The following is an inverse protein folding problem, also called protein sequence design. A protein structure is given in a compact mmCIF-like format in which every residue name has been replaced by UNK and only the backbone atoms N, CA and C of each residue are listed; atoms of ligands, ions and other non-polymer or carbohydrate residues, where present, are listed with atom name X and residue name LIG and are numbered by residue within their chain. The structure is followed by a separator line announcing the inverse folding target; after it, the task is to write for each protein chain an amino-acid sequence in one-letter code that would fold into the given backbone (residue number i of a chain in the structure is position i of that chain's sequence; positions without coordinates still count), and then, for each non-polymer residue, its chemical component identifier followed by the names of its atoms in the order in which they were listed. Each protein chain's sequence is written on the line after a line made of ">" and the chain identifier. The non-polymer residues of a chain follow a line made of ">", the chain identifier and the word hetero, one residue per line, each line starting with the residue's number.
data_IF_170430779187
#
_entry.id   IF_170430779187
#
_cell.length_a   1.000
_cell.length_b   1.000
_cell.length_c   1.000
_cell.angle_alpha   90.00
_cell.angle_beta   90.00
_cell.angle_gamma   90.00
#
_symmetry.space_group_name_H-M   'P 1'
#
loop_
_entity.id
_entity.type
_entity.pdbx_description
1 polymer ?
#
# COMPACT_ATOMS: atom_id res chain seq x y z
N UNK A 1 21.68 -4.18 -4.31
CA UNK A 1 21.94 -3.61 -2.96
C UNK A 1 20.70 -3.76 -2.68
N UNK A 2 19.89 -4.06 -1.41
CA UNK A 2 18.72 -4.01 -1.03
C UNK A 2 18.55 -2.27 -0.74
N UNK A 3 18.10 -1.44 -1.38
CA UNK A 3 17.65 0.17 -0.44
C UNK A 3 16.39 -0.39 0.75
N UNK A 4 16.35 0.96 1.12
CA UNK A 4 14.70 0.87 2.42
C UNK A 4 15.09 2.63 2.52
N UNK A 5 13.81 2.73 3.03
CA UNK A 5 13.56 3.89 3.49
C UNK A 5 12.59 3.25 5.25
N UNK A 6 13.45 3.82 6.37
CA UNK A 6 12.37 4.21 7.47
C UNK A 6 11.75 5.29 8.26
N UNK A 7 11.87 6.19 7.49
CA UNK A 7 11.50 7.63 7.94
C UNK A 7 10.32 8.53 6.93
N UNK A 8 9.54 9.12 6.94
CA UNK A 8 9.22 10.01 6.23
C UNK A 8 8.04 9.09 5.20
N UNK A 9 7.28 8.34 5.97
CA UNK A 9 6.42 7.41 5.13
C UNK A 9 5.14 8.16 4.07
N UNK A 10 4.98 9.39 4.15
CA UNK A 10 3.62 10.35 3.36
C UNK A 10 4.15 10.34 2.00
N UNK A 11 5.50 10.47 1.95
CA UNK A 11 6.04 10.84 0.09
C UNK A 11 5.92 9.25 -0.64
N UNK A 12 5.21 8.10 0.46
CA UNK A 12 4.97 6.60 -0.10
C UNK A 12 3.45 6.93 -1.45
N UNK A 13 3.89 6.37 -2.48
CA UNK A 13 2.64 6.50 -2.68
C UNK A 13 2.57 4.45 -3.75
N UNK A 14 1.39 4.30 -3.65
CA UNK A 14 0.43 2.79 -4.19
C UNK A 14 -0.30 3.27 -4.99
N UNK A 15 -0.93 3.91 -5.14
CA UNK A 15 -2.07 4.01 -6.55
C UNK A 15 -1.48 3.26 -7.24
N UNK A 16 -3.02 2.23 -7.82
CA UNK A 16 -2.42 1.48 -8.74
C UNK A 16 -1.80 0.28 -8.88
N UNK A 17 -1.10 -0.05 -7.41
CA UNK A 17 -0.41 -1.25 -7.27
C UNK A 17 -1.22 -2.29 -6.67
N UNK A 18 -0.80 -3.64 -7.36
CA UNK A 18 -1.10 -4.96 -7.03
C UNK A 18 -0.61 -5.19 -5.43
N UNK A 19 -1.44 -5.62 -4.50
CA UNK A 19 -0.63 -6.16 -2.81
C UNK A 19 -0.99 -7.62 -3.84
N UNK A 20 0.53 -8.04 -3.52
CA UNK A 20 1.20 -9.86 -3.73
C UNK A 20 0.69 -10.29 -2.62
N UNK A 21 1.21 -10.28 -1.61
CA UNK A 21 1.07 -10.85 -0.52
C UNK A 21 0.35 -9.83 0.69
N UNK A 22 0.36 -10.47 2.04
CA UNK A 22 0.47 -9.85 3.15
C UNK A 22 0.73 -11.14 4.10
N UNK A 23 1.56 -10.94 5.09
CA UNK A 23 1.75 -11.74 6.14
C UNK A 23 1.93 -11.01 7.45
N UNK A 24 1.03 -11.56 8.69
CA UNK A 24 1.49 -11.26 9.96
C UNK A 24 2.02 -11.84 10.57
N UNK A 25 3.44 -11.24 11.49
CA UNK A 25 4.23 -12.21 11.84
C UNK A 25 4.77 -11.33 13.08
N UNK A 26 4.04 -12.33 14.36
CA UNK A 26 4.49 -11.42 15.98
C UNK A 26 3.80 -10.18 15.53
N UNK A 27 4.60 -9.07 15.59
CA UNK A 27 4.67 -7.55 15.88
C UNK A 27 4.26 -7.31 14.29
N UNK A 28 4.53 -7.83 13.45
CA UNK A 28 4.64 -6.83 12.02
C UNK A 28 3.52 -7.18 11.07
N UNK A 29 3.09 -6.25 10.47
CA UNK A 29 2.34 -6.74 9.42
C UNK A 29 2.81 -6.49 7.78
N UNK A 30 3.38 -6.99 7.42
CA UNK A 30 4.08 -7.08 5.99
C UNK A 30 3.52 -7.87 4.90
N UNK A 31 3.52 -6.40 3.45
CA UNK A 31 3.15 -6.10 2.75
C UNK A 31 3.88 -5.89 1.44
N UNK A 32 3.33 -6.99 0.99
CA UNK A 32 3.96 -6.74 -1.06
C UNK A 32 3.41 -6.53 -1.64
N UNK A 33 4.11 -5.45 -2.44
CA UNK A 33 3.52 -4.92 -3.57
C UNK A 33 4.14 -4.70 -4.81
N UNK A 34 3.71 -5.03 -5.90
CA UNK A 34 4.42 -5.04 -7.45
C UNK A 34 4.71 -3.73 -7.82
N UNK A 35 4.64 -2.20 -6.81
CA UNK A 35 5.81 -1.51 -7.47
C UNK A 35 4.89 -0.78 -6.61
N UNK A 36 5.49 0.50 -6.76
CA UNK A 36 5.52 1.76 -5.49
C UNK A 36 6.30 3.42 -6.19
N UNK A 37 5.67 4.72 -6.04
CA UNK A 37 6.60 5.98 -5.99
C UNK A 37 7.09 6.43 -4.91
N UNK A 38 8.21 6.65 -4.83
CA UNK A 38 8.57 7.38 -3.89
C UNK A 38 8.91 8.88 -4.49
N UNK A 39 7.95 9.76 -3.53
CA UNK A 39 8.72 11.22 -3.92
C UNK A 39 9.44 12.00 -3.26
N UNK A 40 10.47 12.61 -3.76
CA UNK A 40 11.42 13.64 -2.87
C UNK A 40 12.39 12.79 -2.12
N UNK A 41 13.62 12.06 -2.72
CA UNK A 41 14.40 11.06 -2.33
C UNK A 41 16.07 11.81 -2.52
N UNK A 42 15.28 13.36 -1.68
CA UNK A 42 16.78 14.26 -1.87
C UNK A 42 18.23 13.27 -1.10
N UNK A 43 17.59 11.93 -0.19
CA UNK A 43 19.05 11.39 0.38
C UNK A 43 20.03 11.08 -0.90
N UNK A 44 19.57 10.82 -1.51
CA UNK A 44 20.60 10.33 -3.02
C UNK A 44 20.39 11.78 -4.32
N UNK A 45 20.42 12.68 -3.78
CA UNK A 45 19.90 13.50 -4.87
C UNK A 45 19.35 13.62 -5.96
N UNK A 46 17.80 12.74 -5.68
CA UNK A 46 16.75 12.87 -6.65
C UNK A 46 15.43 13.15 -6.85
N UNK A 47 15.66 14.65 -6.90
CA UNK A 47 14.23 15.12 -6.88
C UNK A 47 12.59 14.99 -7.19
N UNK A 48 12.76 14.19 -8.33
CA UNK A 48 11.72 13.91 -8.98
C UNK A 48 10.83 12.77 -8.16
N UNK A 49 11.79 12.00 -7.44
CA UNK A 49 11.68 10.25 -7.01
C UNK A 49 11.72 9.58 -7.81
N UNK A 50 11.33 8.02 -7.04
CA UNK A 50 11.51 6.79 -7.46
C UNK A 50 10.15 6.05 -7.92
N UNK A 51 10.43 5.26 -8.96
CA UNK A 51 9.85 4.62 -9.35
C UNK A 51 10.35 2.92 -8.66
N UNK A 52 9.81 2.38 -7.76
CA UNK A 52 10.37 1.03 -7.11
C UNK A 52 9.33 -0.51 -8.13
N UNK A 53 10.29 -1.25 -8.53
CA UNK A 53 10.03 -2.46 -9.07
C UNK A 53 8.90 -3.39 -7.46
N UNK A 54 8.79 -4.33 -7.14
CA UNK A 54 8.93 -5.34 -6.49
C UNK A 54 9.32 -4.35 -5.04
N UNK A 55 8.66 -4.14 -4.08
CA UNK A 55 9.08 -3.57 -2.92
C UNK A 55 7.96 -3.95 -1.75
N UNK A 56 8.43 -4.25 -0.45
CA UNK A 56 7.82 -4.48 0.40
C UNK A 56 8.07 -3.51 2.09
N UNK A 57 6.62 -3.60 2.43
CA UNK A 57 6.67 -2.10 3.28
C UNK A 57 5.93 -3.29 4.46
N UNK A 58 6.73 -2.84 5.76
CA UNK A 58 6.48 -3.66 6.90
C UNK A 58 6.39 -2.84 7.90
N UNK A 59 5.29 -2.67 8.70
CA UNK A 59 4.67 -1.89 9.56
C UNK A 59 4.99 -2.94 11.16
N UNK A 60 5.18 -2.07 12.32
CA UNK A 60 5.33 -2.54 13.41
C UNK A 60 4.46 -2.41 14.74
N UNK A 61 4.39 -3.05 15.24
CA UNK A 61 3.53 -3.04 16.57
C UNK A 61 2.11 -2.51 16.38
N UNK A 62 1.17 -2.86 15.36
CA UNK A 62 0.02 -2.35 14.91
C UNK A 62 -0.72 -2.25 15.94
N UNK A 63 -1.63 -1.39 15.86
CA UNK A 63 -2.61 -0.59 17.12
C UNK A 63 -3.97 0.07 16.44
N UNK A 64 -4.49 -0.53 17.02
CA UNK A 64 -6.16 0.45 16.71
C UNK A 64 -6.52 0.34 15.19
N UNK A 65 -6.58 -0.96 14.76
CA UNK A 65 -6.48 -1.46 13.39
C UNK A 65 -8.36 -1.04 13.08
N UNK A 66 -8.68 -0.63 11.93
CA UNK A 66 -10.13 -0.67 11.91
C UNK A 66 -10.06 -1.11 10.01
N UNK A 67 -10.70 -1.92 9.83
CA UNK A 67 -11.27 -2.22 8.21
C UNK A 67 -12.79 -1.90 7.75
N UNK A 68 -13.13 -0.68 7.12
CA UNK A 68 -14.26 -0.91 6.86
C UNK A 68 -14.89 -1.23 5.12
N UNK A 69 -15.63 -1.94 4.64
CA UNK A 69 -16.04 -1.87 3.58
C UNK A 69 -17.27 -1.33 3.02
N UNK A 70 -17.14 -0.79 1.44
CA UNK A 70 -18.09 0.30 1.23
C UNK A 70 -18.60 -0.39 -0.56
N UNK A 71 -19.72 -0.60 -0.35
CA UNK A 71 -20.49 -1.14 -1.56
C UNK A 71 -21.12 -0.44 -2.26
N UNK A 72 -21.58 0.85 -1.73
CA UNK A 72 -22.00 2.14 -2.58
C UNK A 72 -21.83 2.54 -4.10
N UNK A 73 -20.29 2.23 -4.25
CA UNK A 73 -19.63 2.66 -5.77
C UNK A 73 -19.62 1.34 -6.59
N UNK A 74 -20.71 0.05 -6.44
CA UNK A 74 -20.51 -1.10 -7.28
C UNK A 74 -22.07 -1.44 -7.60
N UNK A 75 -22.20 -1.52 -8.64
CA UNK A 75 -23.54 -1.58 -9.43
C UNK A 75 -24.12 -2.47 -8.59
N UNK A 76 -25.28 -2.56 -8.33
CA UNK A 76 -26.42 -3.54 -7.73
C UNK A 76 -26.11 -3.38 -6.19
N UNK A 77 -25.21 -2.49 -5.14
CA UNK A 77 -24.73 -2.46 -4.14
C UNK A 77 -24.95 -1.38 -3.55
N UNK A 78 -25.81 -0.07 -4.25
CA UNK A 78 -25.86 1.32 -3.84
C UNK A 78 -26.23 1.41 -2.53
N UNK A 79 -27.72 0.73 -1.99
CA UNK A 79 -28.57 0.99 -1.01
C UNK A 79 -27.54 0.36 0.31
N UNK A 80 -26.34 -0.60 0.18
CA UNK A 80 -25.71 -1.64 1.58
C UNK A 80 -24.72 -0.45 1.96
N UNK A 81 -25.10 -0.08 3.58
CA UNK A 81 -24.48 0.67 4.06
C UNK A 81 -23.02 0.24 4.78
N UNK A 82 -21.99 0.97 4.50
CA UNK A 82 -20.90 0.48 5.18
C UNK A 82 -20.98 -0.37 6.27
N UNK A 83 -19.68 -0.92 6.28
CA UNK A 83 -19.62 -1.96 7.40
C UNK A 83 -18.22 -2.38 8.20
N UNK A 84 -17.83 -2.09 9.15
CA UNK A 84 -16.64 -2.54 9.73
C UNK A 84 -16.67 -4.44 9.80
N UNK A 85 -15.47 -4.54 9.44
CA UNK A 85 -14.92 -6.18 9.30
C UNK A 85 -13.89 -6.70 9.84
N UNK A 86 -13.71 -7.80 10.46
CA UNK A 86 -12.34 -8.26 10.45
C UNK A 86 -11.32 -8.52 9.75
N UNK A 87 -10.34 -8.25 9.96
CA UNK A 87 -8.84 -9.00 9.20
C UNK A 87 -9.07 -9.79 9.13
N UNK A 88 -9.28 -10.53 7.97
CA UNK A 88 -9.35 -12.08 7.38
C UNK A 88 -8.09 -11.97 5.81
N UNK A 89 -7.03 -12.53 5.76
CA UNK A 89 -5.77 -12.99 5.22
C UNK A 89 -6.38 -13.12 3.54
N UNK A 90 -7.80 -14.26 3.77
CA UNK A 90 -8.10 -14.91 2.61
C UNK A 90 -9.23 -13.54 1.92
N UNK A 91 -9.07 -12.03 2.11
CA UNK A 91 -9.72 -11.21 1.62
C UNK A 91 -9.03 -10.34 0.68
N UNK A 92 -7.42 -10.56 0.54
CA UNK A 92 -6.89 -10.02 0.35
C UNK A 92 -6.67 -10.51 -1.26
N UNK A 93 -6.59 -11.48 -1.90
CA UNK A 93 -6.65 -12.57 -2.90
C UNK A 93 -6.71 -11.32 -3.81
N UNK A 94 -5.63 -10.46 -4.78
CA UNK A 94 -5.95 -9.50 -5.80
C UNK A 94 -5.63 -8.26 -5.35
N UNK A 95 -5.80 -7.67 -4.13
CA UNK A 95 -6.65 -6.23 -3.29
C UNK A 95 -5.35 -5.41 -5.10
N UNK A 96 -6.32 -4.40 -5.77
CA UNK A 96 -5.87 -3.57 -6.38
C UNK A 96 -5.68 -1.90 -5.12
N UNK A 97 -4.55 -1.95 -4.88
CA UNK A 97 -4.34 -0.54 -4.23
C UNK A 97 -4.94 0.65 -4.81
N UNK A 98 -6.05 1.50 -4.85
CA UNK A 98 -6.16 2.32 -5.33
C UNK A 98 -5.53 3.82 -4.58
N UNK A 99 -5.57 4.01 -3.17
CA UNK A 99 -4.75 5.22 -2.90
C UNK A 99 -4.27 4.36 -1.75
N UNK A 100 -3.39 5.67 -0.90
CA UNK A 100 -2.62 5.60 0.33
C UNK A 100 -2.29 6.90 1.19
N UNK A 101 -2.89 6.57 2.30
CA UNK A 101 -2.48 8.00 2.83
C UNK A 101 -2.37 7.90 4.52
N UNK A 102 -1.11 8.33 4.83
CA UNK A 102 -0.44 8.99 5.83
C UNK A 102 -1.05 10.10 6.91
N UNK A 103 -2.08 10.20 7.67
CA UNK A 103 -2.46 11.34 8.01
C UNK A 103 -2.12 11.63 8.62
N UNK A 104 -1.14 10.76 9.88
CA UNK A 104 0.27 11.58 10.03
C UNK A 104 1.46 10.60 10.06
N UNK A 105 2.49 10.29 11.36
CA UNK A 105 4.12 10.06 10.91
C UNK A 105 3.43 8.68 11.60
N UNK A 106 2.61 8.19 11.90
CA UNK A 106 2.14 6.62 12.58
C UNK A 106 0.52 5.96 12.52
N UNK A 107 -0.29 7.25 11.43
CA UNK A 107 -1.23 6.54 10.98
C UNK A 107 -1.86 6.61 9.44
N UNK A 108 -1.58 5.31 8.93
CA UNK A 108 -1.73 4.75 8.23
C UNK A 108 -3.02 4.52 7.39
N UNK A 109 -3.86 4.63 6.10
CA UNK A 109 -5.01 4.30 5.52
C UNK A 109 -4.59 3.80 4.26
N UNK A 110 -4.78 2.28 4.13
CA UNK A 110 -4.87 1.57 2.90
C UNK A 110 -5.95 1.39 2.27
N UNK A 111 -6.25 2.39 1.06
CA UNK A 111 -7.73 2.20 0.47
C UNK A 111 -7.63 0.81 -0.78
N UNK A 112 -8.66 0.12 -0.95
CA UNK A 112 -8.00 -0.06 -2.74
C UNK A 112 -9.72 -1.12 -3.13
N UNK A 113 -10.02 -1.86 -4.01
CA UNK A 113 -10.83 -2.26 -4.26
C UNK A 113 -10.66 -4.22 -4.23
N UNK A 114 -11.51 -4.62 -3.30
CA UNK A 114 -11.29 -6.27 -2.97
C UNK A 114 -12.92 -6.94 -3.19
N UNK A 115 -12.32 -8.40 -3.70
CA UNK A 115 -13.74 -9.72 -3.93
C UNK A 115 -14.05 -9.71 -2.25
N UNK A 116 -15.19 -9.17 -2.00
CA UNK A 116 -15.33 -9.64 -0.50
C UNK A 116 -17.49 -10.27 -0.61
N UNK A 117 -17.23 -11.26 -0.27
CA UNK A 117 -18.33 -12.45 -0.49
C UNK A 117 -18.84 -12.29 -2.06
N UNK A 118 -18.16 -12.12 -2.19
CA UNK A 118 -18.40 -12.66 -4.24
C UNK A 118 -18.85 -11.24 -4.69
N UNK A 119 -18.80 -10.22 -4.01
CA UNK A 119 -19.15 -8.35 -4.66
C UNK A 119 -17.64 -7.66 -4.14
N UNK A 120 -18.17 -7.06 -5.43
CA UNK A 120 -16.19 -5.93 -5.52
C UNK A 120 -16.52 -4.96 -4.22
N UNK A 121 -15.83 -4.32 -3.79
CA UNK A 121 -15.85 -3.64 -2.66
C UNK A 121 -14.64 -2.74 -2.09
N UNK A 122 -15.35 -1.18 -1.49
CA UNK A 122 -14.01 -0.45 -1.77
C UNK A 122 -13.77 -0.54 -0.17
N UNK A 123 -12.59 -1.57 0.01
CA UNK A 123 -12.07 -1.88 1.64
C UNK A 123 -11.03 0.37 1.77
N UNK A 124 -10.99 0.37 3.13
CA UNK A 124 -10.68 1.43 3.22
C UNK A 124 -9.69 0.41 5.03
N UNK A 125 -8.65 0.51 5.01
CA UNK A 125 -8.30 -0.11 5.82
C UNK A 125 -7.15 0.51 7.04
N UNK A 126 -7.67 1.22 8.05
CA UNK A 126 -7.36 2.35 8.80
C UNK A 126 -6.13 1.34 10.25
N UNK A 127 -5.07 1.64 10.21
CA UNK A 127 -4.45 1.42 11.30
C UNK A 127 -2.99 2.52 12.09
N UNK A 128 -2.81 2.31 13.28
CA UNK A 128 -1.35 2.97 13.65
C UNK A 128 -0.57 1.84 13.90
N UNK A 129 1.10 2.70 13.97
CA UNK A 129 2.35 1.90 13.96
C UNK A 129 3.09 2.57 14.84
N UNK A 130 3.97 2.04 15.41
CA UNK A 130 5.21 2.60 15.81
C UNK A 130 6.13 2.70 15.06
N UNK A 131 6.42 2.09 13.90
CA UNK A 131 7.74 2.50 12.64
C UNK A 131 7.39 1.59 11.80
N UNK A 132 8.15 2.25 10.61
CA UNK A 132 7.87 1.31 9.20
C UNK A 132 9.29 1.23 8.84
N UNK A 133 9.35 0.06 7.70
CA UNK A 133 10.56 0.09 6.58
C UNK A 133 9.98 -0.42 5.18
N UNK A 134 10.29 0.40 4.03
CA UNK A 134 9.94 0.41 2.96
C UNK A 134 11.03 -0.11 2.64
N UNK A 135 11.05 -0.93 1.65
CA UNK A 135 12.68 -1.96 0.98
C UNK A 135 12.59 -2.35 -0.46
N UNK A 136 13.35 -2.05 -1.21
CA UNK A 136 13.17 -2.76 -2.53
C UNK A 136 14.69 -2.99 -2.92
N UNK A 137 14.56 -4.06 -4.42
CA UNK A 137 15.87 -4.12 -4.68
C UNK A 137 16.06 -3.51 -6.17
N UNK A 138 14.99 -2.84 -7.05
CA UNK A 138 15.50 -2.12 -8.22
C UNK A 138 14.73 -1.30 -8.55
N UNK A 139 15.20 0.14 -8.75
CA UNK A 139 14.25 1.25 -8.87
C UNK A 139 14.68 1.54 -10.58
N UNK A 140 13.56 2.54 -10.84
CA UNK A 140 14.36 3.80 -12.20
C UNK A 140 13.93 5.44 -11.64
N UNK A 141 14.10 6.12 -11.99
CA UNK A 141 13.99 7.22 -11.91
C UNK A 141 12.62 7.48 -12.46
N UNK A 142 11.91 9.08 -11.59
CA UNK A 142 10.56 9.51 -12.28
C UNK A 142 10.55 9.85 -13.72
N UNK A 143 11.71 10.39 -14.51
CA UNK A 143 12.30 10.41 -15.34
C UNK A 143 12.73 9.38 -16.33
N UNK A 144 13.30 8.65 -16.41
CA UNK A 144 13.14 7.47 -16.50
C UNK A 144 12.24 6.64 -16.93
N UNK A 145 10.95 6.71 -16.07
CA UNK A 145 9.26 6.58 -16.30
C UNK A 145 8.23 7.03 -16.72
N UNK A 146 8.94 8.34 -16.95
CA UNK A 146 7.55 8.78 -18.12
C UNK A 146 8.36 9.13 -19.44
N UNK A 147 9.87 8.90 -19.90
CA UNK A 147 10.42 8.38 -21.35
C UNK A 147 10.01 6.77 -21.05
N UNK A 148 9.31 6.29 -20.69
CA UNK A 148 8.70 5.15 -21.22
C UNK A 148 9.42 3.66 -20.93
N UNK A 149 10.29 3.96 -20.04
CA UNK A 149 11.48 2.86 -19.14
C UNK A 149 10.81 1.85 -18.06
N UNK A 150 10.52 1.04 -17.86
CA UNK A 150 9.55 -0.08 -17.00
C UNK A 150 10.93 -0.65 -15.98
N UNK A 151 10.32 -0.08 -14.64
CA UNK A 151 11.21 -1.30 -13.40
C UNK A 151 10.76 -2.89 -13.88
N UNK A 152 11.73 -3.48 -13.85
CA UNK A 152 11.95 -4.71 -13.50
C UNK A 152 11.37 -5.36 -11.84
N UNK A 153 10.40 -5.88 -12.44
CA UNK A 153 9.52 -6.98 -11.32
C UNK A 153 10.28 -8.15 -10.82
N UNK A 154 11.39 -8.26 -10.40
CA UNK A 154 12.17 -8.92 -9.43
C UNK A 154 12.08 -9.64 -8.53
#
# INVERSE_FOLDING_TARGET
>A
MKERIVENIKRLSLHDSILKKIDRIEDKLILTVDWAKIEDYTEKNIEEGLVLGNCRLTFYELNNESLTIDFRGTPGNENIAPKEIEFDIKLFKEWLILDNKSVDENKYCLNGLIDYENKYGWLDWNFYFSKFELSWNNYITWEEWRNGKIVKKE
#
